data_IF_018998552635
#
_entry.id   IF_018998552635
#
_cell.length_a   1.000
_cell.length_b   1.000
_cell.length_c   1.000
_cell.angle_alpha   90.00
_cell.angle_beta   90.00
_cell.angle_gamma   90.00
#
_symmetry.space_group_name_H-M   'P 1'
#
loop_
_entity.id
_entity.type
_entity.pdbx_description
1 polymer ?
#
# COMPACT_ATOMS: atom_id res chain seq x y z
N UNK A 1 -20.43 -7.19 31.85
CA UNK A 1 -20.06 -6.20 31.87
C UNK A 1 -18.59 -5.63 32.30
N UNK A 2 -18.51 -4.48 32.10
CA UNK A 2 -16.81 -4.18 32.37
C UNK A 2 -16.90 -2.39 33.24
N UNK A 3 -16.12 -2.83 34.61
CA UNK A 3 -16.08 -0.88 34.76
C UNK A 3 -15.73 -0.13 34.31
N UNK A 4 -15.70 0.91 33.70
CA UNK A 4 -15.11 1.82 32.60
C UNK A 4 -14.50 2.95 33.85
N UNK A 5 -15.15 3.36 34.46
CA UNK A 5 -14.79 4.11 35.51
C UNK A 5 -15.42 4.24 36.91
N UNK A 6 -14.91 5.22 37.57
CA UNK A 6 -15.52 5.33 38.93
C UNK A 6 -15.14 7.13 39.06
N UNK A 7 -16.16 7.64 39.68
CA UNK A 7 -15.84 9.13 40.41
C UNK A 7 -16.60 9.35 41.45
N UNK A 8 -16.45 10.52 42.04
CA UNK A 8 -16.95 10.90 43.33
C UNK A 8 -17.30 12.65 42.81
N UNK A 9 -18.55 12.66 43.26
CA UNK A 9 -19.71 14.03 43.59
C UNK A 9 -19.05 14.88 44.77
N UNK A 10 -17.76 15.59 45.20
CA UNK A 10 -17.89 16.10 46.75
C UNK A 10 -18.52 17.53 46.50
N UNK A 11 -18.36 17.82 48.09
CA UNK A 11 -18.92 19.69 48.10
C UNK A 11 -19.98 19.53 48.37
N UNK A 12 -21.26 18.66 48.37
CA UNK A 12 -22.71 19.16 48.23
C UNK A 12 -23.24 19.28 49.34
N UNK A 13 -23.26 20.65 49.41
CA UNK A 13 -24.21 20.99 51.05
C UNK A 13 -24.96 20.12 51.53
N UNK A 14 -24.73 20.06 53.44
CA UNK A 14 -25.69 19.14 53.76
C UNK A 14 -27.28 19.59 53.60
N UNK A 15 -28.04 18.98 53.27
CA UNK A 15 -29.49 19.27 53.32
C UNK A 15 -30.61 17.72 53.72
N UNK A 16 -31.75 18.34 53.86
CA UNK A 16 -32.66 16.82 53.82
C UNK A 16 -32.33 15.72 53.16
N UNK A 17 -32.73 15.33 53.82
CA UNK A 17 -32.43 13.36 52.57
C UNK A 17 -33.61 13.61 51.71
N UNK A 18 -33.21 13.17 50.70
CA UNK A 18 -33.71 13.17 49.59
C UNK A 18 -34.27 14.47 48.67
N UNK A 19 -33.48 15.74 49.27
CA UNK A 19 -33.33 17.03 48.18
C UNK A 19 -32.42 16.98 47.62
N UNK A 20 -30.99 16.41 47.56
CA UNK A 20 -29.90 16.66 46.63
C UNK A 20 -31.03 15.92 44.98
N UNK A 21 -30.39 16.97 43.93
CA UNK A 21 -31.07 16.06 42.48
C UNK A 21 -29.55 16.47 41.83
N UNK A 22 -29.71 14.88 41.53
CA UNK A 22 -28.32 14.82 40.52
C UNK A 22 -29.02 14.75 38.64
N UNK A 23 -28.03 15.65 38.32
CA UNK A 23 -28.31 15.28 36.72
C UNK A 23 -27.18 14.13 36.32
N UNK A 24 -27.10 13.33 36.00
CA UNK A 24 -25.88 12.76 35.19
C UNK A 24 -25.95 13.02 33.67
N UNK A 25 -25.15 13.23 32.87
CA UNK A 25 -24.74 13.61 31.69
C UNK A 25 -24.31 12.93 30.80
N UNK A 26 -24.52 11.65 29.82
CA UNK A 26 -23.21 11.00 29.16
C UNK A 26 -23.04 11.35 27.97
N UNK A 27 -21.91 11.92 27.32
CA UNK A 27 -21.51 12.80 25.84
C UNK A 27 -20.62 11.35 25.28
N UNK A 28 -20.89 11.23 24.17
CA UNK A 28 -20.04 10.13 23.34
C UNK A 28 -19.69 11.69 22.54
N UNK A 29 -18.50 11.13 21.98
CA UNK A 29 -17.93 12.37 20.73
C UNK A 29 -17.45 11.27 19.66
N UNK A 30 -17.82 12.22 18.37
CA UNK A 30 -17.20 11.22 17.18
C UNK A 30 -15.67 10.37 17.11
N UNK A 31 -14.87 10.27 18.41
CA UNK A 31 -13.88 9.54 18.60
C UNK A 31 -14.23 8.78 19.43
N UNK A 32 -15.47 8.53 20.13
CA UNK A 32 -15.55 7.33 20.66
C UNK A 32 -15.25 7.39 22.43
N UNK A 33 -15.14 9.05 22.70
CA UNK A 33 -14.84 9.50 24.16
C UNK A 33 -15.87 9.56 24.77
N UNK A 34 -15.76 9.04 25.30
CA UNK A 34 -17.06 8.77 26.56
C UNK A 34 -16.49 10.14 27.54
N UNK A 35 -17.37 10.68 27.83
CA UNK A 35 -17.30 11.94 28.90
C UNK A 35 -18.67 11.78 29.61
N UNK A 36 -18.49 12.01 31.38
CA UNK A 36 -19.50 11.60 32.02
C UNK A 36 -19.16 12.73 32.81
N UNK A 37 -20.52 14.11 33.20
CA UNK A 37 -20.70 14.81 33.99
C UNK A 37 -22.06 14.72 35.10
N UNK A 38 -21.46 14.74 36.32
CA UNK A 38 -22.54 14.88 37.49
C UNK A 38 -22.65 16.05 38.09
N UNK A 39 -23.78 16.57 37.58
CA UNK A 39 -24.18 17.76 38.91
C UNK A 39 -25.20 18.29 39.20
N UNK A 40 -25.11 18.44 40.40
CA UNK A 40 -26.07 18.97 41.75
C UNK A 40 -26.94 20.21 41.22
N UNK A 41 -28.29 20.17 41.30
CA UNK A 41 -28.90 21.05 40.77
C UNK A 41 -29.12 22.60 41.72
N UNK A 42 -28.95 22.10 42.55
CA UNK A 42 -29.52 23.73 43.75
C UNK A 42 -28.26 23.91 43.91
N UNK A 43 -26.85 23.00 44.81
CA UNK A 43 -25.78 23.59 44.53
C UNK A 43 -24.98 24.06 43.50
N UNK A 44 -25.31 23.57 42.26
CA UNK A 44 -24.23 23.74 41.42
C UNK A 44 -22.71 22.72 41.25
N UNK A 45 -23.00 22.38 42.57
CA UNK A 45 -21.58 21.38 42.52
C UNK A 45 -21.51 20.53 40.99
N UNK A 46 -20.31 20.13 40.72
CA UNK A 46 -20.35 19.55 39.40
C UNK A 46 -18.68 19.14 39.14
N UNK A 47 -19.26 17.67 39.29
CA UNK A 47 -17.55 16.51 38.64
C UNK A 47 -17.83 15.97 37.19
N UNK A 48 -17.12 15.77 36.62
CA UNK A 48 -16.57 15.45 35.47
C UNK A 48 -15.80 14.32 35.01
N UNK A 49 -15.72 13.13 34.66
CA UNK A 49 -14.86 12.56 34.03
C UNK A 49 -14.41 12.12 33.00
N UNK A 50 -13.56 12.36 31.88
CA UNK A 50 -13.26 11.39 30.73
C UNK A 50 -12.99 9.89 30.62
N UNK A 51 -13.95 9.22 29.93
CA UNK A 51 -13.14 7.69 29.91
C UNK A 51 -13.00 7.58 28.47
N UNK A 52 -11.37 7.42 28.29
CA UNK A 52 -10.81 6.89 27.11
C UNK A 52 -11.16 5.93 27.21
N UNK A 53 -11.44 5.59 25.41
CA UNK A 53 -11.99 4.01 24.90
C UNK A 53 -10.64 3.30 25.23
N UNK A 54 -10.37 2.83 26.53
CA UNK A 54 -9.18 1.83 26.57
C UNK A 54 -9.60 0.42 26.16
N UNK A 55 -9.22 -0.26 25.25
CA UNK A 55 -9.61 -1.63 24.22
C UNK A 55 -9.49 -2.26 25.32
N UNK A 56 -8.57 -2.36 26.51
CA UNK A 56 -8.41 -3.63 27.74
C UNK A 56 -7.06 -4.07 26.89
N UNK A 57 -6.41 -2.83 26.45
CA UNK A 57 -4.73 -3.42 25.98
C UNK A 57 -4.00 -2.93 27.25
N UNK A 58 -2.78 -3.32 27.81
CA UNK A 58 -1.96 -2.55 28.55
C UNK A 58 -0.79 -1.94 27.45
N UNK A 59 -0.41 -1.13 27.89
CA UNK A 59 0.86 -0.24 27.32
C UNK A 59 2.12 -1.15 26.78
N UNK A 60 2.05 -2.37 27.09
CA UNK A 60 3.03 -3.11 26.62
C UNK A 60 2.32 -4.22 25.46
N UNK A 61 1.29 -4.22 25.54
CA UNK A 61 0.44 -4.72 24.36
C UNK A 61 0.68 -3.86 23.20
N UNK A 62 0.24 -2.64 23.69
CA UNK A 62 0.09 -1.91 22.56
C UNK A 62 1.91 -1.58 21.79
N UNK A 63 2.81 -1.30 22.79
CA UNK A 63 3.82 -1.23 22.46
C UNK A 63 4.41 -2.46 21.50
N UNK A 64 4.34 -3.24 21.84
CA UNK A 64 4.03 -5.15 20.89
C UNK A 64 3.61 -5.21 19.54
N UNK A 65 1.87 -4.70 20.01
CA UNK A 65 1.32 -4.47 18.55
C UNK A 65 1.89 -3.83 17.18
N UNK A 66 2.34 -2.39 17.96
CA UNK A 66 2.75 -1.58 17.06
C UNK A 66 3.98 -1.60 16.34
N UNK A 67 5.00 -2.53 17.19
CA UNK A 67 6.40 -3.44 16.68
C UNK A 67 6.20 -4.29 15.46
N UNK A 68 4.84 -5.09 15.77
CA UNK A 68 4.68 -6.51 14.85
C UNK A 68 4.23 -5.30 13.62
N UNK A 69 3.56 -4.82 13.59
CA UNK A 69 2.42 -3.84 12.61
C UNK A 69 3.91 -3.49 11.88
N UNK A 70 5.19 -2.32 12.44
CA UNK A 70 6.21 -1.95 12.05
C UNK A 70 6.61 -3.20 10.62
N UNK A 71 7.55 -4.62 11.50
CA UNK A 71 7.70 -5.49 11.20
C UNK A 71 6.97 -6.29 9.90
N UNK A 72 6.36 -6.18 10.58
CA UNK A 72 4.65 -6.87 8.88
C UNK A 72 4.42 -5.79 8.02
N UNK A 73 4.26 -4.63 8.11
CA UNK A 73 4.43 -3.61 7.20
C UNK A 73 6.12 -3.67 6.12
N UNK A 74 6.94 -3.97 6.69
CA UNK A 74 8.53 -4.08 5.74
C UNK A 74 8.32 -5.18 4.86
N UNK A 75 7.92 -6.49 5.72
CA UNK A 75 7.70 -7.61 4.78
C UNK A 75 6.67 -7.50 3.78
N UNK A 76 5.64 -6.97 4.00
CA UNK A 76 4.76 -6.76 3.02
C UNK A 76 5.19 -5.82 1.87
N UNK A 77 5.70 -4.61 1.76
CA UNK A 77 6.61 -4.23 1.03
C UNK A 77 7.15 -4.82 0.32
N UNK A 78 8.18 -5.42 0.94
CA UNK A 78 8.79 -6.32 0.45
C UNK A 78 8.27 -7.58 -0.80
N UNK A 79 7.23 -7.99 -0.17
CA UNK A 79 6.65 -9.02 -0.95
C UNK A 79 5.84 -8.62 -2.54
N UNK A 80 5.14 -7.07 -1.70
CA UNK A 80 4.81 -6.23 -3.15
C UNK A 80 5.61 -5.90 -3.97
N UNK A 81 6.80 -5.91 -4.17
CA UNK A 81 7.72 -4.89 -4.62
C UNK A 81 8.44 -6.29 -5.54
N UNK A 82 8.30 -7.14 -5.31
CA UNK A 82 9.18 -8.67 -5.52
C UNK A 82 7.84 -8.84 -6.33
N UNK A 83 6.96 -9.24 -5.95
CA UNK A 83 5.03 -9.40 -7.26
C UNK A 83 5.24 -8.65 -7.89
N UNK A 84 5.53 -7.22 -8.09
CA UNK A 84 5.30 -5.72 -9.10
C UNK A 84 6.16 -6.56 -10.15
N UNK A 85 7.68 -6.48 -9.82
CA UNK A 85 9.14 -6.57 -10.53
C UNK A 85 8.56 -8.25 -11.31
N UNK A 86 8.00 -8.96 -10.56
CA UNK A 86 8.21 -10.52 -11.23
C UNK A 86 6.83 -10.35 -12.19
N UNK A 87 5.93 -9.24 -12.31
CA UNK A 87 4.61 -8.76 -13.42
C UNK A 87 5.55 -8.38 -14.45
N UNK A 88 5.95 -7.25 -14.06
CA UNK A 88 7.15 -6.66 -15.04
C UNK A 88 7.79 -7.52 -15.99
N UNK A 89 8.48 -8.28 -15.29
CA UNK A 89 9.54 -9.06 -16.05
C UNK A 89 8.70 -10.11 -16.76
N UNK A 90 7.79 -10.90 -16.41
CA UNK A 90 7.03 -11.38 -17.40
C UNK A 90 5.68 -10.93 -18.54
N UNK A 91 5.99 -9.49 -18.14
CA UNK A 91 5.06 -8.73 -19.92
C UNK A 91 6.23 -8.17 -20.65
N UNK A 92 7.71 -8.16 -19.77
CA UNK A 92 8.76 -7.73 -20.71
C UNK A 92 8.97 -8.52 -21.20
N UNK A 93 9.21 -10.15 -21.04
CA UNK A 93 9.58 -11.66 -21.70
C UNK A 93 8.39 -11.57 -22.88
N UNK A 94 7.07 -11.81 -22.55
CA UNK A 94 6.08 -12.21 -23.26
C UNK A 94 6.12 -10.78 -24.68
N UNK A 95 6.32 -9.86 -24.45
CA UNK A 95 6.33 -8.26 -25.22
C UNK A 95 7.42 -8.73 -26.53
N UNK A 96 8.94 -9.23 -25.79
CA UNK A 96 9.79 -9.25 -26.30
C UNK A 96 9.57 -10.66 -27.22
N UNK A 97 8.91 -11.90 -26.89
CA UNK A 97 9.01 -13.12 -27.75
C UNK A 97 8.22 -12.85 -28.57
N UNK A 98 6.98 -12.18 -28.67
CA UNK A 98 5.54 -11.69 -29.52
C UNK A 98 6.38 -10.90 -30.39
N UNK A 99 7.55 -10.21 -30.10
CA UNK A 99 7.89 -9.16 -31.46
C UNK A 99 9.09 -10.40 -32.01
N UNK A 100 9.89 -10.75 -31.46
CA UNK A 100 11.02 -12.18 -31.97
C UNK A 100 9.97 -12.92 -33.18
N UNK A 101 8.88 -12.93 -32.73
CA UNK A 101 8.12 -14.24 -33.55
C UNK A 101 7.17 -13.44 -34.86
N UNK A 102 6.89 -12.51 -34.65
CA UNK A 102 6.30 -11.24 -35.91
C UNK A 102 7.41 -10.87 -36.67
N UNK A 103 8.83 -10.39 -36.12
CA UNK A 103 9.74 -9.37 -36.91
C UNK A 103 10.95 -10.45 -36.77
N UNK A 104 11.26 -11.75 -36.90
CA UNK A 104 12.68 -12.64 -36.16
C UNK A 104 13.59 -11.89 -37.36
N UNK A 105 13.04 -11.48 -38.95
CA UNK A 105 13.80 -11.22 -40.03
C UNK A 105 14.83 -9.97 -40.15
N UNK A 106 14.48 -9.27 -39.29
CA UNK A 106 14.96 -7.90 -39.02
C UNK A 106 16.45 -7.78 -38.26
N UNK A 107 16.65 -9.03 -37.61
CA UNK A 107 17.95 -9.84 -36.42
C UNK A 107 19.01 -10.54 -37.18
N UNK A 108 20.46 -10.49 -36.96
CA UNK A 108 21.37 -11.37 -37.56
C UNK A 108 20.71 -12.69 -36.59
N UNK A 109 21.43 -14.04 -36.74
CA UNK A 109 21.38 -15.21 -36.05
C UNK A 109 21.99 -14.66 -34.66
N UNK A 110 22.91 -13.61 -34.67
CA UNK A 110 24.01 -13.38 -33.34
C UNK A 110 23.21 -12.63 -32.65
N UNK A 111 22.35 -11.43 -32.99
CA UNK A 111 21.90 -10.69 -32.38
C UNK A 111 20.41 -11.24 -31.64
N UNK A 112 19.94 -12.06 -32.42
CA UNK A 112 18.46 -13.31 -32.29
C UNK A 112 19.25 -13.89 -31.28
N UNK A 113 20.34 -14.57 -31.02
CA UNK A 113 21.28 -15.33 -29.81
C UNK A 113 21.27 -14.76 -28.48
N UNK A 114 21.55 -13.51 -28.67
CA UNK A 114 21.57 -12.34 -27.20
C UNK A 114 20.51 -12.09 -26.82
N UNK A 115 19.96 -11.88 -27.88
CA UNK A 115 18.43 -11.33 -27.07
C UNK A 115 17.89 -12.67 -26.63
N UNK A 116 17.63 -14.12 -27.30
CA UNK A 116 16.86 -15.01 -26.27
C UNK A 116 17.80 -15.67 -24.95
N UNK A 117 19.20 -15.41 -24.97
CA UNK A 117 20.07 -15.44 -23.78
C UNK A 117 19.47 -14.45 -22.38
N UNK A 118 19.55 -13.11 -22.73
CA UNK A 118 18.93 -12.30 -22.16
C UNK A 118 17.47 -12.45 -21.44
N UNK A 119 16.37 -12.93 -22.84
CA UNK A 119 15.38 -13.89 -22.07
C UNK A 119 15.41 -14.86 -20.77
N UNK A 120 15.94 -15.85 -21.24
CA UNK A 120 16.48 -16.81 -20.79
C UNK A 120 17.09 -16.09 -19.04
N UNK A 121 17.93 -15.97 -19.00
CA UNK A 121 18.46 -15.13 -18.18
C UNK A 121 17.70 -14.61 -17.23
N UNK A 122 16.27 -13.47 -17.63
CA UNK A 122 15.92 -12.85 -16.99
C UNK A 122 14.44 -13.86 -15.96
N UNK A 123 14.13 -14.92 -17.01
CA UNK A 123 13.01 -15.85 -16.68
C UNK A 123 13.90 -16.65 -15.26
N UNK A 124 14.83 -16.99 -15.21
CA UNK A 124 16.16 -17.60 -14.18
C UNK A 124 16.02 -16.85 -13.31
N UNK A 125 16.16 -15.40 -12.99
CA UNK A 125 16.14 -14.10 -12.13
C UNK A 125 14.44 -13.82 -11.63
N UNK A 126 13.83 -14.32 -12.54
CA UNK A 126 12.43 -13.92 -11.69
C UNK A 126 11.98 -14.90 -10.93
N UNK A 127 12.41 -16.04 -11.59
CA UNK A 127 12.07 -17.46 -10.67
C UNK A 127 12.85 -17.19 -8.95
N UNK A 128 14.02 -17.20 -9.40
CA UNK A 128 15.17 -17.05 -7.78
C UNK A 128 15.68 -15.74 -7.41
N UNK A 129 15.27 -15.29 -7.97
CA UNK A 129 15.99 -13.75 -7.40
C UNK A 129 14.97 -12.72 -6.13
N UNK A 130 15.52 -11.38 -5.87
CA UNK A 130 15.57 -10.50 -5.52
C UNK A 130 14.18 -9.77 -6.21
N UNK A 131 13.85 -8.71 -5.59
CA UNK A 131 13.15 -7.82 -6.53
C UNK A 131 14.05 -6.55 -7.22
N UNK A 132 15.07 -6.48 -6.78
CA UNK A 132 16.29 -5.53 -7.30
C UNK A 132 16.77 -6.40 -8.46
N UNK A 133 16.98 -7.73 -7.88
CA UNK A 133 17.69 -8.36 -9.20
C UNK A 133 16.69 -8.73 -10.57
N UNK A 134 15.19 -9.14 -10.02
CA UNK A 134 14.73 -9.04 -11.22
C UNK A 134 14.91 -7.63 -12.12
N UNK A 135 14.21 -6.44 -11.53
CA UNK A 135 14.70 -5.35 -12.11
C UNK A 135 16.12 -4.86 -13.22
N UNK A 136 17.09 -5.13 -12.47
CA UNK A 136 17.88 -4.98 -13.17
C UNK A 136 18.10 -6.16 -14.14
N UNK A 137 17.88 -7.44 -14.30
CA UNK A 137 17.54 -8.22 -15.84
C UNK A 137 16.34 -7.87 -16.73
N UNK A 138 15.29 -6.99 -16.00
CA UNK A 138 14.18 -6.47 -17.10
C UNK A 138 15.19 -5.61 -17.67
N UNK A 139 15.69 -4.43 -17.14
CA UNK A 139 16.54 -3.80 -17.61
C UNK A 139 17.50 -3.44 -18.58
N UNK A 140 17.98 -5.18 -18.09
CA UNK A 140 18.86 -5.64 -18.96
C UNK A 140 18.29 -6.23 -20.90
N UNK A 141 17.28 -6.25 -20.27
CA UNK A 141 16.48 -7.00 -21.62
C UNK A 141 16.17 -5.78 -22.51
N UNK A 142 15.69 -5.05 -21.76
CA UNK A 142 15.03 -3.65 -22.44
C UNK A 142 16.01 -3.08 -23.51
N UNK A 143 17.15 -2.91 -22.55
CA UNK A 143 18.43 -2.13 -23.33
C UNK A 143 19.05 -3.24 -24.31
N UNK A 144 19.01 -4.43 -24.09
CA UNK A 144 19.26 -5.71 -25.27
C UNK A 144 18.42 -5.81 -26.59
N UNK A 145 17.27 -5.20 -26.41
CA UNK A 145 15.97 -4.67 -27.54
C UNK A 145 15.87 -3.11 -27.78
N UNK A 146 16.74 -2.75 -28.07
CA UNK A 146 16.54 -1.24 -28.07
C UNK A 146 16.90 -0.85 -29.85
N UNK A 147 18.12 -1.66 -29.96
CA UNK A 147 18.35 -1.61 -31.56
C UNK A 147 17.05 -2.56 -32.48
N UNK A 148 16.50 -3.37 -31.99
CA UNK A 148 15.82 -4.25 -32.27
C UNK A 148 14.55 -3.28 -32.50
N UNK A 149 13.94 -2.75 -31.47
CA UNK A 149 12.50 -1.51 -31.27
C UNK A 149 12.86 -0.69 -32.34
N UNK A 150 14.04 -0.14 -32.57
CA UNK A 150 14.18 1.11 -33.69
C UNK A 150 14.07 0.70 -34.96
N UNK A 151 14.72 -0.74 -34.92
CA UNK A 151 14.08 -1.34 -36.41
C UNK A 151 13.15 -1.81 -36.84
N UNK A 152 12.22 -2.29 -35.88
CA UNK A 152 10.45 -2.71 -35.97
C UNK A 152 9.70 -0.75 -36.19
N UNK A 153 9.94 0.07 -35.14
CA UNK A 153 9.86 1.37 -35.79
C UNK A 153 9.59 1.48 -37.26
N UNK A 154 11.32 1.49 -37.08
CA UNK A 154 11.22 2.32 -38.52
C UNK A 154 10.69 1.37 -40.10
N UNK A 155 10.60 -0.15 -39.94
CA UNK A 155 9.83 -0.88 -40.90
C UNK A 155 8.21 -0.81 -40.59
N UNK A 156 7.76 0.45 -39.71
CA UNK A 156 6.12 0.48 -39.58
C UNK A 156 5.96 1.87 -40.33
N UNK A 157 6.82 2.65 -40.08
CA UNK A 157 7.19 3.90 -40.78
C UNK A 157 7.02 3.72 -42.16
N UNK A 158 7.56 2.75 -42.49
CA UNK A 158 8.06 3.16 -43.97
C UNK A 158 6.96 2.15 -44.55
N UNK A 159 6.14 0.86 -44.15
CA UNK A 159 4.91 0.76 -44.45
C UNK A 159 4.20 1.54 -44.66
N UNK A 160 3.92 2.46 -43.63
CA UNK A 160 2.52 3.45 -43.54
C UNK A 160 2.73 4.26 -44.38
N UNK A 161 4.19 5.04 -44.87
CA UNK A 161 4.03 5.71 -45.39
C UNK A 161 4.18 5.03 -47.21
N UNK A 162 4.45 3.82 -47.15
CA UNK A 162 4.81 2.96 -48.67
C UNK A 162 2.92 2.85 -49.31
N UNK A 163 1.94 3.58 -49.06
CA UNK A 163 0.70 3.99 -49.89
C UNK A 163 0.12 5.70 -49.87
N UNK A 164 0.63 6.48 -49.22
CA UNK A 164 -0.05 7.58 -49.46
C UNK A 164 1.49 8.64 -50.61
N UNK A 165 1.04 9.03 -52.07
CA UNK A 165 1.66 9.75 -52.47
C UNK A 165 1.62 11.07 -51.55
N UNK A 166 2.76 12.12 -51.39
CA UNK A 166 3.14 13.34 -50.57
C UNK A 166 2.73 14.40 -51.39
N UNK A 167 2.30 13.88 -52.63
CA UNK A 167 1.52 15.41 -53.17
C UNK A 167 0.41 15.88 -53.08
N UNK A 168 -0.13 15.23 -52.08
CA UNK A 168 -1.61 15.68 -51.24
C UNK A 168 -2.09 16.36 -49.51
N UNK A 169 -0.46 17.24 -49.84
CA UNK A 169 -1.24 18.16 -48.55
C UNK A 169 -0.87 19.77 -49.18
#
# INVERSE_FOLDING_TARGET
>A
CRSLARFELRGIPPMVAGAARIRVTFTVDADGLLSVNAKEQVSGVEARIDVKPSYGLSDDEIARMLQDSFSTAQQDMQARALAEAQVDADRMILATQSALAADADLLSPNERAQIDSLIVGLADTRAHGDAAAIEAATQALAKGTEAFAAQRMNRGIKQALAGKNIEAI
#
